data_IF_544640662922
#
_entry.id   IF_544640662922
#
_cell.length_a   1.000
_cell.length_b   1.000
_cell.length_c   1.000
_cell.angle_alpha   90.00
_cell.angle_beta   90.00
_cell.angle_gamma   90.00
#
_symmetry.space_group_name_H-M   'P 1'
#
loop_
_entity.id
_entity.type
_entity.pdbx_description
1 polymer ?
#
# COMPACT_ATOMS: atom_id res chain seq x y z
N UNK A 1 -13.48 -19.90 15.71
CA UNK A 1 -11.88 -19.08 16.53
C UNK A 1 -11.02 -18.35 15.77
N UNK A 2 -11.01 -17.30 15.76
CA UNK A 2 -10.43 -16.10 14.35
C UNK A 2 -9.16 -15.17 14.84
N UNK A 3 -8.38 -15.19 13.98
CA UNK A 3 -7.14 -14.34 14.32
C UNK A 3 -7.62 -12.83 14.95
N UNK A 4 -6.85 -12.46 16.14
CA UNK A 4 -6.91 -11.31 16.43
C UNK A 4 -7.21 -9.77 16.10
N UNK A 5 -7.66 -9.90 14.14
CA UNK A 5 -7.04 -8.81 13.50
C UNK A 5 -8.58 -8.17 13.82
N UNK A 6 -9.04 -7.27 13.27
CA UNK A 6 -10.41 -6.14 13.00
C UNK A 6 -10.68 -6.28 11.41
N UNK A 7 -11.04 -7.66 11.22
CA UNK A 7 -11.43 -8.49 9.61
C UNK A 7 -12.76 -6.90 8.92
N UNK A 8 -13.06 -6.34 10.04
CA UNK A 8 -13.94 -5.43 9.17
C UNK A 8 -13.32 -4.08 8.93
N UNK A 9 -12.26 -3.77 9.54
CA UNK A 9 -11.42 -2.96 9.17
C UNK A 9 -10.98 -2.65 8.20
N UNK A 10 -9.82 -4.44 8.49
CA UNK A 10 -9.19 -4.11 6.66
C UNK A 10 -9.78 -4.85 6.12
N UNK A 11 -11.36 -5.65 5.62
CA UNK A 11 -12.12 -5.52 4.50
C UNK A 11 -12.64 -4.21 3.94
N UNK A 12 -12.63 -3.42 5.19
CA UNK A 12 -13.21 -1.44 3.75
C UNK A 12 -11.96 -1.11 3.18
N UNK A 13 -10.19 -1.12 3.94
CA UNK A 13 -9.17 -0.39 3.44
C UNK A 13 -9.25 -1.55 2.28
N UNK A 14 -9.10 -3.00 2.03
CA UNK A 14 -8.95 -3.62 0.82
C UNK A 14 -9.85 -3.02 0.17
N UNK A 15 -10.89 -2.73 -0.19
CA UNK A 15 -11.95 -2.07 -0.58
C UNK A 15 -11.40 -0.96 -1.40
N UNK A 16 -11.37 -0.07 -0.40
CA UNK A 16 -10.93 0.93 -1.00
C UNK A 16 -9.17 1.28 -1.83
N UNK A 17 -8.35 0.50 -1.04
CA UNK A 17 -7.36 -0.08 -2.01
C UNK A 17 -7.54 -0.53 -3.04
N UNK A 18 -8.60 -0.97 -3.82
CA UNK A 18 -8.82 -2.31 -4.92
C UNK A 18 -9.59 -1.04 -5.35
N UNK A 19 -9.89 -0.34 -5.12
CA UNK A 19 -10.65 0.84 -6.14
C UNK A 19 -9.62 2.12 -6.44
N UNK A 20 -9.22 2.29 -5.47
CA UNK A 20 -7.88 3.33 -6.20
C UNK A 20 -6.71 2.67 -6.81
N UNK A 21 -6.37 1.03 -7.09
CA UNK A 21 -5.99 0.73 -7.62
C UNK A 21 -6.48 0.80 -9.05
N UNK A 22 -8.36 0.64 -8.98
CA UNK A 22 -8.67 0.44 -10.69
C UNK A 22 -8.31 1.87 -11.19
N UNK A 23 -8.84 3.04 -10.43
CA UNK A 23 -8.78 4.24 -10.75
C UNK A 23 -7.26 4.45 -11.44
N UNK A 24 -6.17 4.29 -10.48
CA UNK A 24 -4.80 4.68 -11.22
C UNK A 24 -4.53 3.70 -11.94
N UNK A 25 -4.81 2.47 -12.20
CA UNK A 25 -4.83 1.40 -13.68
C UNK A 25 -5.47 2.22 -14.79
N UNK A 26 -6.80 2.90 -14.84
CA UNK A 26 -7.64 4.18 -15.60
C UNK A 26 -6.30 5.19 -16.09
N UNK A 27 -5.49 5.57 -15.28
CA UNK A 27 -4.73 6.22 -15.23
C UNK A 27 -3.31 6.15 -16.33
N UNK A 28 -2.94 5.48 -15.80
CA UNK A 28 -1.42 4.56 -16.24
C UNK A 28 -1.93 4.30 -17.77
N UNK A 29 -3.23 4.10 -18.39
CA UNK A 29 -3.07 3.87 -20.07
C UNK A 29 -3.24 5.64 -20.44
N UNK A 30 -3.03 6.63 -20.12
CA UNK A 30 -2.45 7.71 -20.50
C UNK A 30 -0.90 7.80 -20.64
N UNK A 31 -0.99 8.75 -21.80
CA UNK A 31 -0.01 8.80 -22.74
C UNK A 31 0.59 9.53 -21.23
N UNK A 32 2.18 9.83 -21.60
CA UNK A 32 2.87 10.64 -20.61
C UNK A 32 2.74 12.49 -21.06
N UNK A 33 2.58 12.76 -21.91
CA UNK A 33 1.88 14.19 -22.30
C UNK A 33 0.56 14.23 -22.14
N UNK A 34 -0.60 12.99 -21.63
CA UNK A 34 -1.79 13.30 -21.33
C UNK A 34 -2.24 13.69 -20.21
N UNK A 35 -0.97 13.33 -18.86
CA UNK A 35 -1.18 12.83 -17.61
C UNK A 35 -0.01 14.27 -17.35
N UNK A 36 0.51 15.37 -18.53
CA UNK A 36 1.03 16.27 -18.07
C UNK A 36 -0.34 17.53 -18.07
N UNK A 37 -0.55 17.07 -19.58
CA UNK A 37 -1.68 18.01 -19.99
C UNK A 37 -3.15 18.71 -19.61
N UNK A 38 -3.66 17.76 -18.52
CA UNK A 38 -4.62 17.93 -17.80
C UNK A 38 -4.14 17.85 -16.27
N UNK A 39 -4.05 18.73 -15.87
CA UNK A 39 -4.11 18.87 -14.48
C UNK A 39 -4.82 18.40 -13.69
N UNK A 40 -6.02 17.75 -13.91
CA UNK A 40 -6.83 16.74 -13.30
C UNK A 40 -6.30 15.57 -13.39
N UNK A 41 -5.65 15.39 -14.22
CA UNK A 41 -5.19 13.48 -14.50
C UNK A 41 -3.62 13.48 -13.37
N UNK A 42 -3.15 14.07 -12.76
CA UNK A 42 -2.03 14.24 -11.79
C UNK A 42 -2.68 14.81 -11.27
N UNK A 43 -3.71 15.37 -10.20
CA UNK A 43 -4.53 15.79 -9.29
C UNK A 43 -4.73 13.91 -8.47
N UNK A 44 -5.04 13.60 -9.60
CA UNK A 44 -6.41 12.31 -9.43
C UNK A 44 -5.59 11.26 -9.54
N UNK A 45 -3.93 10.74 -10.13
CA UNK A 45 -3.39 10.11 -9.33
C UNK A 45 -2.26 10.72 -8.35
N UNK A 46 -2.25 11.14 -8.19
CA UNK A 46 -1.73 12.02 -6.91
C UNK A 46 -2.30 11.46 -5.54
N UNK A 47 -3.60 11.72 -5.99
CA UNK A 47 -5.05 11.34 -4.34
C UNK A 47 -4.99 9.93 -4.65
N UNK A 48 -5.67 9.15 -5.49
CA UNK A 48 -5.55 7.68 -5.20
C UNK A 48 -3.84 6.78 -5.14
N UNK A 49 -2.56 7.40 -5.42
CA UNK A 49 -1.79 6.96 -4.80
C UNK A 49 -1.35 7.36 -3.33
N UNK A 50 -2.03 8.43 -3.07
CA UNK A 50 -2.24 8.78 -1.67
C UNK A 50 -2.53 7.94 -0.86
N UNK A 51 -4.03 7.53 -0.98
CA UNK A 51 -4.87 7.15 -0.54
C UNK A 51 -4.24 5.26 -0.23
N UNK A 52 -4.05 4.69 -1.05
CA UNK A 52 -3.73 3.44 -1.62
C UNK A 52 -2.00 3.54 -0.64
N UNK A 53 -1.36 4.20 -0.72
CA UNK A 53 -0.28 3.79 0.66
C UNK A 53 -0.60 4.14 2.30
N UNK A 54 -1.59 5.15 2.00
CA UNK A 54 -2.39 4.86 3.26
C UNK A 54 -3.07 3.66 4.29
N UNK A 55 -3.48 3.07 2.97
CA UNK A 55 -4.21 2.05 2.85
C UNK A 55 -3.28 0.85 3.89
N UNK A 56 -2.05 0.61 3.00
CA UNK A 56 -1.07 -0.60 3.10
C UNK A 56 -0.42 -0.37 4.05
N UNK A 57 -0.09 1.01 4.62
CA UNK A 57 0.48 1.17 5.60
C UNK A 57 -0.39 1.52 7.19
N UNK A 58 -1.44 1.61 6.99
CA UNK A 58 -2.57 1.51 7.94
C UNK A 58 -2.93 -0.12 8.50
N UNK A 59 -3.13 -0.73 7.10
CA UNK A 59 -3.46 -2.24 7.35
C UNK A 59 -1.68 -2.78 8.16
N UNK A 60 -1.04 -2.95 7.56
CA UNK A 60 0.06 -3.18 8.02
C UNK A 60 0.51 -3.25 9.43
N UNK A 61 0.57 -1.80 9.89
CA UNK A 61 0.60 -1.37 11.30
C UNK A 61 -0.37 -2.03 12.01
N UNK A 62 -1.79 -2.37 11.60
CA UNK A 62 -3.07 -3.00 12.39
C UNK A 62 -2.63 -4.44 12.63
N UNK A 63 -1.95 -4.74 11.53
CA UNK A 63 -1.23 -6.75 11.14
C UNK A 63 0.03 -6.84 13.00
N UNK A 64 0.86 -5.88 12.64
CA UNK A 64 1.87 -6.08 13.36
C UNK A 64 1.36 -5.90 15.07
N UNK A 65 0.38 -4.87 15.31
CA UNK A 65 0.20 -4.47 16.46
C UNK A 65 -0.81 -5.60 17.18
N UNK A 66 -1.37 -6.43 15.76
CA UNK A 66 -2.65 -7.46 16.48
C UNK A 66 -2.02 -8.90 16.69
N UNK A 67 -1.10 -9.09 15.36
CA UNK A 67 -0.50 -10.59 15.76
C UNK A 67 1.00 -10.55 16.30
N UNK A 68 1.83 -9.92 16.10
CA UNK A 68 3.04 -9.52 16.10
C UNK A 68 3.73 -8.78 17.84
N UNK A 69 2.15 -7.80 18.12
CA UNK A 69 2.64 -7.12 19.52
C UNK A 69 3.47 -5.82 19.36
N UNK A 70 3.83 -5.71 17.77
CA UNK A 70 4.56 -4.67 17.32
C UNK A 70 4.24 -3.03 16.96
N UNK A 71 4.45 -1.99 17.77
CA UNK A 71 3.30 -1.02 17.91
C UNK A 71 4.63 -0.12 17.03
N UNK A 72 3.56 0.51 15.68
CA UNK A 72 4.96 1.48 15.14
C UNK A 72 4.47 2.97 15.72
N UNK A 73 5.27 3.40 16.15
CA UNK A 73 4.87 4.68 17.09
C UNK A 73 5.05 5.92 15.94
N UNK A 74 5.85 5.96 15.28
CA UNK A 74 6.58 7.46 14.75
C UNK A 74 7.08 7.38 13.26
N UNK A 75 7.70 5.44 12.28
CA UNK A 75 8.14 5.74 11.29
C UNK A 75 7.71 4.74 10.40
N UNK A 76 6.77 4.99 9.92
CA UNK A 76 6.08 4.65 8.44
C UNK A 76 6.62 3.75 7.68
N UNK A 77 7.86 3.73 7.85
CA UNK A 77 8.95 3.08 6.69
C UNK A 77 9.16 1.74 7.39
N UNK A 78 9.13 1.56 8.48
CA UNK A 78 9.14 0.49 9.03
C UNK A 78 8.12 -0.61 9.11
N UNK A 79 7.27 -0.44 8.53
CA UNK A 79 5.97 -1.26 8.48
C UNK A 79 6.39 -2.28 7.70
N UNK A 80 6.84 -1.67 6.50
CA UNK A 80 7.27 -3.33 5.81
C UNK A 80 8.34 -4.35 5.85
N UNK A 81 9.15 -3.23 6.47
CA UNK A 81 10.81 -4.26 6.99
C UNK A 81 9.91 -5.25 8.97
N UNK A 82 9.18 -4.92 9.32
CA UNK A 82 8.73 -5.84 10.18
C UNK A 82 7.61 -6.47 10.32
N UNK A 83 6.84 -6.57 8.57
CA UNK A 83 5.98 -7.66 8.20
C UNK A 83 6.82 -8.34 7.14
N UNK A 84 8.01 -8.14 6.36
CA UNK A 84 8.57 -9.14 6.17
C UNK A 84 9.61 -9.59 7.30
N UNK A 85 9.97 -9.68 8.23
CA UNK A 85 10.34 -9.79 9.65
C UNK A 85 9.60 -11.41 10.04
N UNK A 86 8.48 -10.87 10.21
CA UNK A 86 7.15 -11.10 10.64
C UNK A 86 6.80 -12.71 9.90
N UNK A 87 7.46 -12.96 8.50
CA UNK A 87 6.95 -13.30 7.42
C UNK A 87 5.50 -13.06 6.90
N UNK A 88 5.33 -12.18 6.64
CA UNK A 88 3.56 -11.94 6.51
C UNK A 88 3.77 -11.30 5.23
N UNK A 89 5.01 -10.27 4.79
CA UNK A 89 5.18 -10.16 3.10
C UNK A 89 6.24 -10.75 2.84
N UNK A 90 6.86 -11.06 1.52
CA UNK A 90 8.49 -11.45 0.97
C UNK A 90 9.27 -10.53 1.40
N UNK A 91 10.42 -10.76 1.71
CA UNK A 91 11.94 -10.04 2.06
C UNK A 91 11.88 -9.00 1.08
N UNK A 92 11.89 -9.43 0.08
CA UNK A 92 12.11 -8.80 -1.67
C UNK A 92 11.01 -7.47 -2.03
N UNK A 93 9.90 -8.08 -1.52
CA UNK A 93 9.05 -6.77 -1.46
C UNK A 93 9.25 -5.68 -0.60
N UNK A 94 9.53 -5.90 0.50
CA UNK A 94 9.65 -4.87 1.78
C UNK A 94 10.68 -4.11 1.17
N UNK A 95 11.89 -4.94 0.39
CA UNK A 95 13.25 -4.08 0.01
C UNK A 95 13.11 -3.03 -1.39
N UNK A 96 12.43 -3.69 -2.16
CA UNK A 96 11.85 -3.06 -3.16
C UNK A 96 10.72 -1.63 -2.84
N UNK A 97 10.48 -1.89 -1.89
CA UNK A 97 9.35 -0.60 -1.09
C UNK A 97 9.93 0.19 -0.13
N UNK A 98 10.78 -0.07 0.53
CA UNK A 98 11.46 0.88 1.29
C UNK A 98 11.11 2.02 1.80
N UNK A 99 11.15 2.69 0.33
CA UNK A 99 10.83 4.28 0.39
C UNK A 99 9.23 4.62 0.77
N UNK A 100 8.35 3.98 0.46
CA UNK A 100 7.16 4.34 0.75
C UNK A 100 6.02 4.77 1.33
N UNK A 101 6.50 4.70 2.94
CA UNK A 101 6.32 5.92 3.72
C UNK A 101 6.78 7.36 3.71
N UNK A 102 7.75 7.00 2.97
CA UNK A 102 8.39 8.50 2.59
C UNK A 102 7.87 9.27 1.74
N UNK A 103 7.38 8.64 0.55
CA UNK A 103 6.48 9.25 -0.75
C UNK A 103 5.50 9.07 0.04
N UNK A 104 4.42 8.65 0.86
CA UNK A 104 3.07 8.76 1.75
C UNK A 104 3.19 9.92 1.96
N UNK A 105 4.34 10.61 2.79
CA UNK A 105 4.68 11.81 3.31
C UNK A 105 5.28 12.95 2.16
N UNK A 106 5.78 12.50 1.08
CA UNK A 106 6.31 13.18 0.09
C UNK A 106 4.87 13.63 -0.99
N UNK A 107 3.92 12.94 -1.10
CA UNK A 107 2.81 13.11 -1.68
C UNK A 107 1.76 14.03 -0.43
N UNK A 108 1.73 14.33 0.28
CA UNK A 108 1.04 15.35 1.39
C UNK A 108 1.80 16.66 1.85
N UNK A 109 2.72 16.35 1.85
CA UNK A 109 3.76 17.77 2.70
C UNK A 109 5.25 18.38 1.24
N UNK A 110 5.69 17.59 0.58
CA UNK A 110 6.27 18.11 -0.61
C UNK A 110 5.66 18.00 -2.05
N UNK A 111 4.37 17.58 -1.63
CA UNK A 111 3.70 17.84 -3.69
C UNK A 111 4.08 18.21 -4.59
N UNK A 112 4.40 20.16 -4.26
CA UNK A 112 4.50 20.76 -5.26
C UNK A 112 6.16 20.55 -5.57
N UNK A 113 6.86 19.15 -5.38
CA UNK A 113 8.14 18.56 -5.75
C UNK A 113 8.15 17.20 -6.89
N UNK A 114 6.74 16.98 -6.47
CA UNK A 114 6.39 15.28 -7.48
C UNK A 114 6.42 16.02 -8.50
N UNK A 115 6.76 15.40 -9.75
CA UNK A 115 6.69 16.17 -10.93
C UNK A 115 5.75 14.88 -11.69
N UNK A 116 5.48 15.54 -13.07
CA UNK A 116 4.31 14.50 -13.71
C UNK A 116 4.98 13.20 -14.27
N UNK A 117 6.36 13.20 -14.70
CA UNK A 117 7.03 11.87 -15.08
C UNK A 117 7.57 11.10 -13.94
N UNK A 118 7.61 12.04 -12.30
CA UNK A 118 8.00 10.59 -11.92
C UNK A 118 6.93 10.85 -11.25
N UNK A 119 5.49 10.80 -11.84
CA UNK A 119 4.47 9.99 -11.17
C UNK A 119 3.99 9.52 -12.50
N UNK A 120 4.25 9.68 -13.47
CA UNK A 120 4.07 8.66 -14.66
C UNK A 120 4.78 7.39 -14.71
N UNK A 121 5.84 7.46 -14.09
CA UNK A 121 6.87 6.06 -13.87
C UNK A 121 6.44 5.53 -12.60
N UNK A 122 5.48 5.82 -11.36
CA UNK A 122 5.61 5.45 -10.64
C UNK A 122 4.15 4.62 -10.95
N UNK A 123 3.61 4.89 -11.71
CA UNK A 123 2.02 4.60 -12.23
C UNK A 123 2.37 3.34 -13.06
N UNK A 124 3.39 3.30 -13.89
CA UNK A 124 4.19 1.91 -14.98
C UNK A 124 4.39 1.48 -14.39
N UNK A 125 5.71 1.56 -12.81
CA UNK A 125 6.12 0.57 -12.36
C UNK A 125 5.96 0.12 -11.25
N UNK A 126 5.01 0.68 -10.09
CA UNK A 126 4.93 0.40 -8.83
C UNK A 126 3.33 -0.37 -8.25
N UNK A 127 2.22 0.04 -9.65
CA UNK A 127 0.91 -0.83 -9.29
C UNK A 127 0.83 -1.72 -9.27
N UNK A 128 1.90 -2.65 -9.80
CA UNK A 128 1.82 -4.18 -9.34
C UNK A 128 1.96 -4.84 -7.98
N UNK A 129 2.79 -4.01 -7.20
CA UNK A 129 3.42 -4.07 -5.56
C UNK A 129 2.01 -3.62 -4.64
N UNK A 130 1.02 -2.32 -5.18
CA UNK A 130 -0.01 -2.23 -4.77
C UNK A 130 -1.24 -3.20 -4.27
N UNK A 131 -1.04 -3.80 -5.55
CA UNK A 131 -2.21 -5.07 -6.19
C UNK A 131 -1.40 -6.50 -5.24
N UNK A 132 -0.15 -6.86 -5.33
CA UNK A 132 0.47 -8.19 -4.53
C UNK A 132 0.56 -7.77 -3.14
N UNK A 133 0.78 -6.43 -2.32
CA UNK A 133 0.11 -6.52 -0.86
C UNK A 133 -1.61 -6.80 -0.84
N UNK A 134 -2.32 -6.53 -1.55
CA UNK A 134 -3.67 -6.65 -1.28
C UNK A 134 -3.90 -8.03 -1.38
N UNK A 135 -3.53 -8.59 -2.20
CA UNK A 135 -3.33 -10.49 -2.43
C UNK A 135 -2.95 -10.67 -1.01
N UNK A 136 -1.85 -10.57 -0.41
CA UNK A 136 -0.95 -11.33 0.46
C UNK A 136 -2.20 -11.05 1.68
N UNK A 137 -2.44 -9.88 2.19
CA UNK A 137 -3.35 -9.27 2.82
C UNK A 137 -4.38 -10.05 2.86
N UNK A 138 -5.43 -10.24 1.75
CA UNK A 138 -6.79 -10.85 1.39
C UNK A 138 -6.26 -12.16 1.66
N UNK A 139 -5.06 -13.14 1.20
CA UNK A 139 -5.10 -14.26 1.68
C UNK A 139 -4.44 -14.78 3.24
N UNK A 140 -3.80 -13.67 4.10
CA UNK A 140 -3.48 -13.93 5.56
C UNK A 140 -5.19 -13.68 6.11
N UNK A 141 -6.10 -12.82 5.32
CA UNK A 141 -7.53 -13.08 6.35
C UNK A 141 -7.98 -14.50 5.91
N UNK A 142 -8.00 -15.13 4.86
CA UNK A 142 -8.39 -16.00 4.19
C UNK A 142 -8.22 -17.36 4.48
N UNK A 143 -6.79 -17.50 5.31
CA UNK A 143 -5.82 -18.80 4.88
C UNK A 143 -4.70 -18.26 5.69
N UNK A 144 -4.88 -17.79 6.72
CA UNK A 144 -3.92 -17.93 7.86
C UNK A 144 -2.95 -18.92 8.24
N UNK A 145 -3.38 -20.31 7.73
CA UNK A 145 -1.98 -21.40 8.13
C UNK A 145 -1.21 -21.58 7.08
N UNK A 146 -1.46 -20.21 5.62
CA UNK A 146 0.21 -20.15 5.10
C UNK A 146 0.74 -19.26 5.51
N UNK A 147 0.66 -18.54 6.45
CA UNK A 147 1.72 -17.96 7.27
C UNK A 147 2.40 -18.07 8.65
N UNK A 148 1.92 -19.49 8.34
CA UNK A 148 2.34 -20.24 10.02
C UNK A 148 1.65 -19.83 11.15
N UNK A 149 0.21 -19.36 10.97
CA UNK A 149 -0.46 -18.46 11.99
C UNK A 149 -1.73 -19.42 12.70
N UNK A 150 -1.43 -20.08 13.49
CA UNK A 150 -2.37 -20.56 14.83
C UNK A 150 -3.75 -20.02 14.45
N UNK A 151 -4.90 -20.87 14.07
CA UNK A 151 -6.08 -20.35 14.25
C UNK A 151 -6.46 -21.28 15.67
N UNK A 152 -6.40 -20.59 16.95
CA UNK A 152 -6.76 -20.97 17.96
C UNK A 152 -8.35 -21.02 18.23
#
# INVERSE_FOLDING_TARGET
MQIPLNHKTITVRLKDLAESINELEVLAKLSEEDLIKDHHNFALASFYLLRSLEDILSIGAHVLSRLFKVTISEKYNDILPELARSGIIPQEFANRNTKLGSYRNRLVHDYLKITPEEMFNILQTHLVDLKLFGQIINDLINNPSKFNLKIE
#
